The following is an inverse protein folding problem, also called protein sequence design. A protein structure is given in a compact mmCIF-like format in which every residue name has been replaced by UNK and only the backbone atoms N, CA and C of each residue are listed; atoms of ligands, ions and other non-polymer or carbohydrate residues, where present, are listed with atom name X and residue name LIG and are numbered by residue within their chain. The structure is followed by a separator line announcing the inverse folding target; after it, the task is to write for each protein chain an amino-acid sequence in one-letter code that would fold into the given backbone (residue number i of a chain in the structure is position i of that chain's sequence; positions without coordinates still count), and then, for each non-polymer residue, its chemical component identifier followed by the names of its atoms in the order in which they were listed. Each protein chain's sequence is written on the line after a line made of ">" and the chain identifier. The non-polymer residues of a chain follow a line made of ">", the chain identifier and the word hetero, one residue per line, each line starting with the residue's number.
data_IF_891285853993
#
_entry.id   IF_891285853993
#
_cell.length_a   1.000
_cell.length_b   1.000
_cell.length_c   1.000
_cell.angle_alpha   90.00
_cell.angle_beta   90.00
_cell.angle_gamma   90.00
#
_symmetry.space_group_name_H-M   'P 1'
#
loop_
_entity.id
_entity.type
_entity.pdbx_description
1 polymer ?
#
# COMPACT_ATOMS: atom_id res chain seq x y z
N UNK A 1 -10.60 9.34 8.50
CA UNK A 1 -9.60 9.25 8.00
C UNK A 1 -8.99 10.21 8.01
N UNK A 2 -7.48 10.12 7.45
CA UNK A 2 -6.54 11.27 7.99
C UNK A 2 -5.62 11.69 6.54
N UNK A 3 -5.16 10.85 5.95
CA UNK A 3 -4.36 10.88 4.74
C UNK A 3 -5.06 11.48 3.50
N UNK A 4 -5.18 12.47 2.90
CA UNK A 4 -5.75 13.49 2.06
C UNK A 4 -7.11 13.85 2.64
N UNK A 5 -7.10 13.76 4.28
CA UNK A 5 -8.64 14.21 4.85
C UNK A 5 -8.85 15.57 4.77
N UNK A 6 -9.91 15.84 5.15
CA UNK A 6 -10.82 17.37 5.23
C UNK A 6 -11.42 17.45 6.09
N UNK A 7 -11.77 17.97 7.02
CA UNK A 7 -12.67 18.66 8.00
C UNK A 7 -13.77 19.21 7.24
N UNK A 8 -14.67 18.59 7.93
CA UNK A 8 -16.19 19.37 7.41
C UNK A 8 -17.55 19.30 8.03
N UNK A 9 -18.17 20.18 8.05
CA UNK A 9 -19.52 20.18 9.06
C UNK A 9 -20.37 19.94 7.99
N UNK A 10 -21.34 19.00 8.69
CA UNK A 10 -22.72 19.47 7.83
C UNK A 10 -23.79 20.44 8.68
N UNK A 11 -24.28 20.70 7.64
CA UNK A 11 -25.41 21.84 7.58
C UNK A 11 -26.92 20.75 7.45
N UNK A 12 -27.41 21.56 8.15
CA UNK A 12 -28.81 21.64 8.78
C UNK A 12 -29.57 22.45 8.46
N UNK A 13 -30.57 22.70 7.70
CA UNK A 13 -31.50 23.78 7.00
C UNK A 13 -31.67 24.55 8.25
N UNK A 14 -31.91 25.99 8.35
CA UNK A 14 -32.76 26.42 9.20
C UNK A 14 -31.41 26.71 10.78
N UNK A 15 -30.33 26.27 10.47
CA UNK A 15 -29.38 26.78 11.82
C UNK A 15 -28.35 27.76 11.16
N UNK A 16 -27.94 29.11 10.86
CA UNK A 16 -26.90 30.02 10.60
C UNK A 16 -26.67 30.05 11.97
N UNK A 17 -25.28 30.10 12.33
CA UNK A 17 -24.75 30.17 13.28
C UNK A 17 -24.19 31.42 12.98
N UNK A 18 -24.10 32.64 13.70
CA UNK A 18 -23.85 33.67 13.78
C UNK A 18 -22.34 34.03 14.12
N UNK A 19 -21.78 33.18 13.56
CA UNK A 19 -20.04 33.39 13.58
C UNK A 19 -19.38 33.26 12.23
N UNK A 20 -19.02 34.63 11.36
CA UNK A 20 -17.82 34.31 10.48
C UNK A 20 -16.57 33.25 10.39
N UNK A 21 -17.06 31.85 11.23
CA UNK A 21 -16.40 30.94 10.49
C UNK A 21 -17.30 30.73 9.29
N UNK A 22 -17.45 31.12 8.56
CA UNK A 22 -17.92 30.33 6.94
C UNK A 22 -17.55 29.32 6.49
N UNK A 23 -18.27 28.09 6.94
CA UNK A 23 -18.42 27.02 6.00
C UNK A 23 -17.37 26.56 5.11
N UNK A 24 -16.00 25.83 5.52
CA UNK A 24 -15.17 25.97 4.67
C UNK A 24 -14.66 24.50 4.48
N UNK A 25 -14.60 23.11 3.96
CA UNK A 25 -13.89 22.50 3.86
C UNK A 25 -12.65 22.31 3.83
N UNK A 26 -11.88 22.40 5.35
CA UNK A 26 -10.50 22.49 5.29
C UNK A 26 -9.58 21.32 5.03
N UNK A 27 -8.45 21.48 4.47
CA UNK A 27 -7.86 20.19 4.62
C UNK A 27 -7.43 19.70 6.43
N UNK A 28 -6.81 18.65 6.32
CA UNK A 28 -6.47 18.49 7.56
C UNK A 28 -4.52 19.06 7.92
N UNK A 29 -4.50 19.51 9.17
CA UNK A 29 -3.17 19.86 9.34
C UNK A 29 -1.91 18.57 8.71
N UNK A 30 -0.67 19.31 7.60
CA UNK A 30 0.44 18.64 6.81
C UNK A 30 1.07 17.67 8.23
N UNK A 31 1.40 17.91 9.42
CA UNK A 31 1.97 17.39 10.54
C UNK A 31 0.79 16.06 10.66
N UNK A 32 -0.61 16.11 10.80
CA UNK A 32 -1.25 15.17 11.66
C UNK A 32 -0.84 14.19 10.40
N UNK A 33 -1.43 15.02 8.92
CA UNK A 33 -1.53 13.84 7.91
C UNK A 33 -0.33 12.69 7.63
N UNK A 34 1.26 13.69 7.91
CA UNK A 34 2.50 12.88 7.96
C UNK A 34 2.46 12.18 9.04
N UNK A 35 2.28 12.25 10.17
CA UNK A 35 1.99 11.44 11.75
C UNK A 35 0.91 10.02 11.31
N UNK A 36 0.28 10.53 10.60
CA UNK A 36 -0.53 9.12 10.21
C UNK A 36 -0.13 8.13 9.47
N UNK A 37 0.74 8.93 7.70
CA UNK A 37 1.42 8.86 6.83
C UNK A 37 2.36 7.57 7.85
N UNK A 38 3.55 8.12 8.59
CA UNK A 38 4.59 7.46 9.19
C UNK A 38 4.13 6.19 10.00
N UNK A 39 2.58 6.23 11.22
CA UNK A 39 2.14 5.39 12.02
C UNK A 39 1.66 4.03 11.08
N UNK A 40 0.86 4.48 9.31
CA UNK A 40 0.61 3.31 8.40
C UNK A 40 1.60 2.85 7.81
N UNK A 41 3.07 3.44 7.75
CA UNK A 41 4.10 2.84 7.04
C UNK A 41 4.98 1.86 8.53
N UNK A 42 4.71 2.14 9.30
CA UNK A 42 5.18 1.02 10.13
C UNK A 42 4.61 -0.48 10.00
N UNK A 43 3.32 -0.50 9.70
CA UNK A 43 3.17 -1.77 9.66
C UNK A 43 3.50 -2.54 8.50
N UNK A 44 4.31 -2.08 7.72
CA UNK A 44 4.81 -2.72 6.02
C UNK A 44 6.43 -3.09 6.57
N UNK A 45 6.99 -2.58 8.12
CA UNK A 45 7.77 -3.26 8.85
C UNK A 45 8.22 -4.71 8.94
N UNK A 46 8.88 -5.28 8.45
CA UNK A 46 9.14 -6.74 8.28
C UNK A 46 9.04 -7.50 9.76
N UNK A 47 9.46 -6.97 10.52
CA UNK A 47 9.28 -6.96 12.42
C UNK A 47 7.51 -7.04 12.39
N UNK A 48 6.84 -6.24 11.73
CA UNK A 48 5.43 -6.11 12.29
C UNK A 48 4.81 -7.44 11.37
N UNK A 49 5.15 -7.83 10.13
CA UNK A 49 4.38 -8.70 9.40
C UNK A 49 5.20 -9.72 9.57
N UNK A 50 6.28 -10.32 10.17
CA UNK A 50 6.78 -11.77 10.99
C UNK A 50 5.80 -12.14 11.58
N UNK A 51 5.28 -13.34 11.36
CA UNK A 51 4.66 -14.46 12.44
C UNK A 51 5.60 -15.06 13.33
N UNK A 52 5.81 -14.57 14.36
CA UNK A 52 7.32 -15.65 15.46
C UNK A 52 7.01 -17.46 14.87
N UNK A 53 7.96 -17.66 15.51
CA UNK A 53 7.84 -18.86 15.26
C UNK A 53 7.24 -20.11 16.13
N UNK A 54 7.21 -19.25 17.49
CA UNK A 54 6.40 -20.30 18.18
C UNK A 54 5.04 -20.53 17.94
N UNK A 55 4.30 -19.41 17.23
CA UNK A 55 2.89 -19.03 16.93
C UNK A 55 2.79 -20.28 15.58
N UNK A 56 3.98 -19.74 14.12
CA UNK A 56 3.83 -20.94 13.10
C UNK A 56 3.67 -22.26 13.93
N UNK A 57 4.24 -22.83 14.83
CA UNK A 57 4.00 -23.86 15.16
C UNK A 57 2.99 -24.56 16.23
N UNK A 58 1.80 -23.29 16.49
CA UNK A 58 0.89 -23.66 16.92
C UNK A 58 -0.46 -23.91 16.02
N UNK A 59 0.02 -23.01 14.83
CA UNK A 59 -1.23 -23.05 13.52
C UNK A 59 -1.10 -24.49 13.14
N UNK A 60 -2.23 -25.22 13.09
CA UNK A 60 -2.06 -26.30 12.82
C UNK A 60 -2.80 -26.03 11.02
N UNK A 61 -2.73 -26.97 9.88
CA UNK A 61 -2.89 -27.03 8.53
C UNK A 61 -4.74 -27.20 8.55
N UNK A 62 -5.28 -26.91 8.19
CA UNK A 62 -6.79 -26.99 7.46
C UNK A 62 -7.04 -28.08 7.75
N UNK A 63 -8.12 -28.39 8.58
CA UNK A 63 -8.50 -29.55 9.03
C UNK A 63 -9.14 -30.65 7.37
N UNK A 64 -9.35 -31.81 7.27
CA UNK A 64 -9.59 -32.55 5.83
C UNK A 64 -11.35 -32.60 5.80
N UNK A 65 -11.72 -32.18 4.31
CA UNK A 65 -13.57 -31.74 4.52
C UNK A 65 -13.76 -29.97 4.62
N UNK A 66 -12.63 -29.51 5.48
CA UNK A 66 -13.00 -27.76 5.58
C UNK A 66 -12.55 -27.11 4.31
N UNK A 67 -13.52 -26.67 3.34
CA UNK A 67 -13.16 -26.08 1.90
C UNK A 67 -12.59 -24.72 2.40
N UNK A 68 -12.08 -24.05 1.81
CA UNK A 68 -11.24 -22.49 2.28
C UNK A 68 -12.47 -22.09 1.42
N UNK A 69 -12.71 -20.82 2.56
CA UNK A 69 -13.98 -19.66 1.78
C UNK A 69 -13.19 -18.09 2.28
N UNK A 70 -13.90 -17.11 1.92
CA UNK A 70 -13.70 -15.94 2.61
C UNK A 70 -13.15 -15.36 3.67
N UNK A 71 -12.96 -16.58 5.00
CA UNK A 71 -12.31 -16.69 5.96
C UNK A 71 -10.23 -16.96 6.38
N UNK A 72 -9.84 -17.67 5.48
CA UNK A 72 -9.00 -18.19 5.06
C UNK A 72 -8.03 -17.15 4.31
N UNK A 73 -7.00 -17.16 4.72
CA UNK A 73 -5.81 -16.59 3.58
C UNK A 73 -5.99 -17.08 2.40
N UNK A 74 -5.53 -16.67 1.30
CA UNK A 74 -4.89 -17.41 0.04
C UNK A 74 -3.40 -17.58 0.24
N UNK A 75 -2.93 -18.74 0.01
CA UNK A 75 -2.13 -19.69 0.27
C UNK A 75 -1.24 -20.11 -0.94
N UNK A 76 0.34 -20.13 -1.04
CA UNK A 76 0.97 -20.17 -2.29
C UNK A 76 1.46 -21.61 -2.04
N UNK A 77 1.11 -22.28 -0.96
CA UNK A 77 2.22 -23.37 -0.52
C UNK A 77 1.05 -24.42 -0.37
N UNK A 78 -0.37 -23.97 -0.94
CA UNK A 78 -1.19 -25.58 -0.82
C UNK A 78 -2.04 -25.86 0.14
N UNK A 79 -1.64 -27.07 1.00
CA UNK A 79 -2.86 -27.16 2.04
C UNK A 79 -2.54 -26.56 3.46
N UNK A 80 -1.41 -26.10 3.70
CA UNK A 80 -0.49 -25.60 4.62
C UNK A 80 -0.24 -24.15 5.03
N UNK A 81 -0.34 -23.81 5.97
CA UNK A 81 -0.69 -22.25 6.95
C UNK A 81 0.75 -21.74 6.04
N UNK A 82 0.40 -20.44 5.26
CA UNK A 82 1.78 -19.54 4.53
C UNK A 82 1.71 -18.65 5.23
N UNK A 83 2.29 -18.25 5.95
CA UNK A 83 2.84 -16.93 6.79
C UNK A 83 3.65 -15.87 5.93
N UNK A 84 4.24 -16.27 4.64
CA UNK A 84 4.68 -15.53 4.11
C UNK A 84 3.25 -14.71 3.34
N UNK A 85 2.31 -15.58 2.89
CA UNK A 85 0.97 -15.10 2.23
C UNK A 85 -0.10 -14.47 3.67
N UNK A 86 0.03 -14.46 4.34
CA UNK A 86 -0.49 -13.71 5.94
C UNK A 86 0.54 -12.59 5.68
N UNK A 87 1.72 -12.28 5.65
CA UNK A 87 2.48 -11.01 5.76
C UNK A 87 2.06 -10.29 4.41
N UNK A 88 2.36 -10.63 3.35
CA UNK A 88 1.32 -10.45 1.96
C UNK A 88 -0.04 -9.67 1.87
N UNK A 89 -0.66 -10.33 2.68
CA UNK A 89 -2.39 -9.83 2.93
C UNK A 89 -2.29 -8.97 3.71
N UNK A 90 -1.58 -8.43 4.82
CA UNK A 90 -1.39 -7.44 5.97
C UNK A 90 -1.02 -6.55 5.06
N UNK A 91 0.12 -6.43 4.31
CA UNK A 91 1.00 -5.41 4.01
C UNK A 91 0.17 -5.13 3.02
N UNK A 92 -0.55 -5.84 1.66
CA UNK A 92 -1.43 -5.39 0.90
C UNK A 92 -2.49 -4.60 0.98
N UNK A 93 -3.08 -5.42 2.55
CA UNK A 93 -4.37 -4.00 3.38
C UNK A 93 -3.75 -3.15 3.33
N UNK A 94 -2.55 -2.65 3.94
CA UNK A 94 -2.42 -1.28 4.23
C UNK A 94 -2.09 -0.63 3.10
N UNK A 95 -1.34 -1.44 2.03
CA UNK A 95 -1.28 -0.40 0.62
C UNK A 95 -2.49 0.35 -0.01
N UNK A 96 -3.51 -0.46 0.01
CA UNK A 96 -4.85 -0.54 -0.71
C UNK A 96 -5.49 0.64 0.21
N UNK A 97 -4.97 0.68 1.33
CA UNK A 97 -5.46 1.94 1.97
C UNK A 97 -5.11 3.15 1.52
N UNK A 98 -3.32 3.41 1.82
CA UNK A 98 -2.59 4.34 1.70
C UNK A 98 -2.94 4.67 -0.03
N UNK A 99 -2.94 4.23 -0.64
CA UNK A 99 -2.62 3.97 -2.46
C UNK A 99 -4.21 4.07 -2.94
N UNK A 100 -5.15 5.07 -2.09
CA UNK A 100 -6.45 5.32 -2.57
C UNK A 100 -6.23 6.21 -4.02
N UNK A 101 -6.72 6.18 -4.78
CA UNK A 101 -7.21 7.35 -5.99
C UNK A 101 -7.53 8.64 -5.48
N UNK A 102 -8.91 8.54 -5.32
CA UNK A 102 -10.04 9.57 -4.40
C UNK A 102 -9.20 10.66 -3.87
N UNK A 103 -8.63 9.70 -2.48
CA UNK A 103 -7.79 10.51 -1.67
C UNK A 103 -6.10 11.08 -2.19
N UNK A 104 -5.56 10.35 -3.42
CA UNK A 104 -4.39 10.83 -3.86
C UNK A 104 -4.87 11.85 -4.48
N UNK A 105 -5.91 12.22 -5.34
CA UNK A 105 -6.20 12.96 -6.23
C UNK A 105 -7.10 14.18 -5.46
N UNK A 106 -7.24 14.01 -4.02
CA UNK A 106 -7.60 14.87 -3.25
C UNK A 106 -6.61 16.04 -2.55
N UNK A 107 -5.00 15.06 -2.20
CA UNK A 107 -4.08 15.59 -2.19
C UNK A 107 -3.56 16.61 -3.72
N UNK A 108 -3.60 15.75 -4.54
CA UNK A 108 -3.21 16.96 -5.86
C UNK A 108 -3.64 18.67 -5.85
N UNK A 109 -5.38 18.53 -5.42
CA UNK A 109 -6.03 19.41 -5.60
C UNK A 109 -5.73 20.28 -4.45
N UNK A 110 -5.07 20.11 -2.65
CA UNK A 110 -4.89 20.38 -1.88
C UNK A 110 -3.88 21.34 -2.08
N UNK A 111 -2.93 20.72 -2.81
CA UNK A 111 -1.50 20.90 -2.95
C UNK A 111 -1.26 22.22 -4.20
N UNK A 112 -1.93 21.74 -4.99
CA UNK A 112 -2.28 23.10 -6.52
C UNK A 112 -3.00 23.88 -5.69
N UNK A 113 -3.97 24.49 -4.45
CA UNK A 113 -4.85 25.24 -3.85
C UNK A 113 -4.03 25.97 -2.79
N UNK A 114 -2.98 25.23 -1.87
CA UNK A 114 -1.75 25.75 -1.28
C UNK A 114 -0.40 25.33 -1.61
N UNK A 115 0.27 26.30 -2.46
CA UNK A 115 1.84 25.27 -2.56
C UNK A 115 2.25 25.44 -1.46
N UNK A 116 2.55 26.29 -0.36
CA UNK A 116 2.99 25.74 0.78
C UNK A 116 3.19 24.53 1.66
N UNK A 117 2.07 23.66 1.22
CA UNK A 117 1.40 22.63 1.89
C UNK A 117 2.95 21.53 1.46
N UNK A 118 3.31 20.68 2.83
CA UNK A 118 4.48 19.76 2.41
C UNK A 118 3.97 17.99 2.43
N UNK A 119 2.33 18.18 2.45
CA UNK A 119 1.81 16.65 2.00
C UNK A 119 1.54 16.98 0.97
N UNK A 120 1.99 15.71 0.14
CA UNK A 120 1.63 15.90 -1.36
C UNK A 120 1.93 14.00 -2.07
N UNK A 121 1.37 13.89 -2.96
CA UNK A 121 1.23 12.83 -3.25
C UNK A 121 2.95 12.44 -3.58
N UNK A 122 3.76 13.05 -4.24
CA UNK A 122 5.34 13.14 -4.27
C UNK A 122 5.68 12.38 -2.69
N UNK A 123 5.33 13.21 -1.64
CA UNK A 123 5.91 12.97 -0.55
C UNK A 123 5.38 11.65 0.03
N UNK A 124 4.23 11.29 0.14
CA UNK A 124 3.70 9.71 0.26
C UNK A 124 4.21 8.88 -0.48
N UNK A 125 4.34 9.31 -2.14
CA UNK A 125 4.76 7.94 -2.30
C UNK A 125 6.41 7.94 -2.45
N UNK A 126 7.20 8.87 -1.84
CA UNK A 126 8.58 8.80 -1.68
C UNK A 126 8.93 8.32 -0.24
N UNK A 127 8.03 8.68 1.25
CA UNK A 127 7.67 7.78 1.74
C UNK A 127 7.85 6.37 1.74
N UNK A 128 6.75 6.17 1.00
CA UNK A 128 6.52 4.54 0.70
C UNK A 128 7.56 4.19 0.12
N UNK A 129 8.25 4.38 -0.96
CA UNK A 129 9.25 3.61 -1.34
C UNK A 129 10.63 3.60 -0.76
N UNK A 130 11.18 4.64 0.19
CA UNK A 130 12.02 4.67 1.27
C UNK A 130 11.51 2.98 2.16
N UNK A 131 10.29 3.51 2.35
CA UNK A 131 10.14 2.64 3.79
C UNK A 131 10.30 1.58 3.00
N UNK A 132 9.79 0.67 2.00
CA UNK A 132 9.30 -0.95 1.40
C UNK A 132 10.63 -1.07 1.08
N UNK A 133 11.48 -0.47 0.43
CA UNK A 133 13.02 -0.82 0.55
C UNK A 133 14.33 -1.06 1.27
N UNK A 134 13.79 -0.13 2.15
CA UNK A 134 14.84 0.44 3.32
C UNK A 134 14.39 -0.22 4.58
N UNK A 135 13.50 -1.27 4.39
CA UNK A 135 13.27 -2.47 5.97
C UNK A 135 14.40 -3.04 6.42
N UNK A 136 14.51 -2.84 7.33
CA UNK A 136 15.66 -3.60 8.27
C UNK A 136 15.57 -5.27 7.73
N UNK A 137 16.12 -6.02 7.96
CA UNK A 137 16.40 -7.12 7.53
C UNK A 137 17.51 -8.03 8.22
N UNK A 138 17.31 -8.76 9.24
CA UNK A 138 17.65 -9.45 10.64
C UNK A 138 17.57 -11.07 9.82
N UNK A 139 16.82 -11.72 9.75
CA UNK A 139 16.79 -12.98 9.19
C UNK A 139 16.36 -13.59 7.86
N UNK A 140 17.24 -14.56 6.95
CA UNK A 140 16.41 -15.02 5.68
C UNK A 140 14.84 -14.33 5.67
N UNK A 141 14.06 -15.18 6.57
CA UNK A 141 12.85 -14.55 6.67
C UNK A 141 12.06 -13.50 6.46
N UNK A 142 12.56 -12.42 7.03
CA UNK A 142 12.43 -11.10 7.11
C UNK A 142 13.03 -10.58 5.34
N UNK A 143 13.57 -11.42 5.24
CA UNK A 143 14.37 -10.96 3.74
C UNK A 143 13.39 -11.35 2.48
N UNK A 144 12.23 -12.35 2.77
CA UNK A 144 11.02 -12.48 1.86
C UNK A 144 9.81 -12.23 2.17
N UNK A 145 9.81 -11.51 3.28
CA UNK A 145 8.95 -10.19 3.73
C UNK A 145 8.87 -9.36 2.85
N UNK A 146 10.59 -8.87 3.21
CA UNK A 146 10.67 -7.35 2.32
C UNK A 146 10.77 -7.47 1.18
N UNK A 147 10.81 -8.69 0.44
CA UNK A 147 10.82 -9.43 -1.02
C UNK A 147 9.20 -8.76 -1.63
N UNK A 148 8.25 -9.56 -0.79
CA UNK A 148 7.06 -9.70 -0.89
C UNK A 148 6.23 -8.02 -0.73
N UNK A 149 6.63 -7.09 0.32
CA UNK A 149 6.17 -5.45 0.04
C UNK A 149 6.71 -5.33 -0.77
N UNK A 150 8.06 -4.98 -1.02
CA UNK A 150 8.61 -4.44 -2.27
C UNK A 150 7.78 -4.45 -3.39
N UNK A 151 7.26 -6.11 -3.92
CA UNK A 151 6.47 -6.46 -4.91
C UNK A 151 5.10 -5.83 -4.98
N UNK A 152 4.81 -6.07 -3.64
CA UNK A 152 3.55 -5.63 -3.81
C UNK A 152 3.22 -4.03 -3.57
N UNK A 153 4.45 -3.52 -3.33
CA UNK A 153 4.38 -1.75 -3.55
C UNK A 153 4.45 -1.13 -5.00
N UNK A 154 5.41 -1.93 -5.65
CA UNK A 154 4.94 -1.91 -7.19
C UNK A 154 4.12 -1.42 -7.66
N UNK A 155 3.39 -2.96 -7.79
CA UNK A 155 2.23 -3.28 -8.18
C UNK A 155 0.66 -2.67 -7.46
N UNK A 156 1.06 -2.05 -6.39
CA UNK A 156 -0.04 -0.60 -6.39
C UNK A 156 0.15 0.58 -6.84
N UNK A 157 1.60 0.96 -6.97
CA UNK A 157 1.93 2.16 -7.85
C UNK A 157 1.66 1.99 -9.41
N UNK A 158 1.74 0.83 -9.89
CA UNK A 158 0.86 0.35 -11.26
C UNK A 158 -0.12 0.35 -11.60
N UNK A 159 -1.11 0.09 -10.32
CA UNK A 159 -2.55 -0.01 -10.31
C UNK A 159 -2.98 1.67 -10.37
N UNK A 160 -2.23 2.53 -9.35
CA UNK A 160 -2.60 3.70 -9.48
C UNK A 160 -1.75 4.67 -11.03
N UNK A 161 -1.24 4.07 -11.73
CA UNK A 161 -1.07 4.60 -13.44
C UNK A 161 -1.78 4.27 -13.86
N UNK A 162 -2.15 2.51 -14.02
CA UNK A 162 -3.14 2.33 -14.71
C UNK A 162 -4.46 2.81 -14.58
N UNK A 163 -5.15 3.29 -13.48
CA UNK A 163 -6.61 3.62 -12.85
C UNK A 163 -7.12 4.54 -14.12
N UNK A 164 -8.22 4.08 -15.27
CA UNK A 164 -8.71 5.47 -16.07
C UNK A 164 -9.36 6.11 -15.39
N UNK A 165 -10.09 6.00 -14.05
CA UNK A 165 -10.80 6.84 -13.20
C UNK A 165 -9.90 8.00 -13.06
N UNK A 166 -8.72 7.57 -12.65
CA UNK A 166 -7.75 8.85 -11.73
C UNK A 166 -7.83 10.29 -11.82
N UNK A 167 -7.13 11.64 -11.00
CA UNK A 167 -6.98 12.72 -12.39
C UNK A 167 -5.77 12.17 -12.75
N UNK A 168 -5.16 12.83 -13.89
CA UNK A 168 -4.60 13.03 -14.84
C UNK A 168 -3.17 12.94 -14.30
N UNK A 169 -2.87 13.88 -13.67
CA UNK A 169 -1.87 14.19 -12.69
C UNK A 169 -1.39 13.24 -12.13
N UNK A 170 -2.23 12.32 -11.36
CA UNK A 170 -1.69 11.92 -9.85
C UNK A 170 -1.98 10.43 -10.96
N UNK A 171 -1.75 10.46 -11.81
CA UNK A 171 -1.20 9.07 -13.13
C UNK A 171 -0.55 9.72 -13.76
N UNK A 172 0.31 11.04 -13.74
CA UNK A 172 1.60 11.32 -13.95
C UNK A 172 2.66 11.09 -12.86
N UNK A 173 2.11 11.35 -12.08
CA UNK A 173 3.24 11.53 -11.00
C UNK A 173 3.48 9.92 -10.29
N UNK A 174 2.69 9.19 -10.25
CA UNK A 174 2.71 7.91 -10.18
C UNK A 174 3.44 7.06 -11.39
N UNK A 175 3.48 7.41 -12.94
CA UNK A 175 4.80 6.86 -13.63
C UNK A 175 6.15 8.02 -13.42
N UNK A 176 6.17 8.97 -13.04
CA UNK A 176 7.10 9.55 -12.43
C UNK A 176 8.05 8.57 -11.49
N UNK A 177 7.47 8.15 -10.61
CA UNK A 177 7.85 7.53 -9.39
C UNK A 177 8.44 6.04 -10.20
N UNK A 178 7.55 5.58 -11.00
CA UNK A 178 8.23 4.08 -12.07
C UNK A 178 9.11 4.49 -12.34
N UNK A 179 9.36 5.20 -13.32
CA UNK A 179 10.81 6.31 -13.61
C UNK A 179 11.62 5.94 -12.94
N UNK A 180 11.76 6.78 -11.99
CA UNK A 180 13.12 6.94 -10.70
C UNK A 180 12.68 5.62 -9.88
N UNK A 181 11.88 4.55 -9.94
CA UNK A 181 12.38 3.37 -9.05
C UNK A 181 13.31 2.29 -10.34
N UNK A 182 12.83 2.27 -11.72
CA UNK A 182 13.86 1.21 -12.18
C UNK A 182 15.02 1.58 -12.70
N UNK A 183 15.24 3.15 -12.60
CA UNK A 183 16.48 3.34 -12.67
C UNK A 183 17.24 3.68 -11.27
N UNK A 184 16.71 2.98 -10.03
CA UNK A 184 17.21 2.91 -9.05
C UNK A 184 17.42 1.44 -9.04
N UNK A 185 16.33 0.66 -9.50
CA UNK A 185 16.49 -0.70 -9.27
C UNK A 185 17.55 -0.95 -10.67
N UNK A 186 17.88 -0.75 -11.62
CA UNK A 186 18.93 -1.04 -12.67
C UNK A 186 20.11 -1.18 -11.91
N UNK A 187 20.25 0.67 -11.28
CA UNK A 187 21.61 0.94 -10.47
C UNK A 187 22.24 -0.28 -9.35
N UNK A 188 20.77 -0.89 -8.40
CA UNK A 188 21.36 -2.02 -7.77
C UNK A 188 21.40 -3.30 -8.11
N UNK A 189 20.69 -3.34 -9.63
CA UNK A 189 21.45 -4.86 -10.44
C UNK A 189 22.50 -4.59 -10.48
N UNK A 190 23.19 -4.01 -11.27
CA UNK A 190 24.68 -4.47 -11.93
C UNK A 190 25.44 -4.24 -10.42
N UNK A 191 25.76 -3.80 -9.31
CA UNK A 191 26.54 -4.64 -8.43
C UNK A 191 25.68 -5.63 -7.11
N UNK A 192 24.74 -6.26 -7.90
CA UNK A 192 24.08 -7.36 -7.26
C UNK A 192 24.79 -8.48 -7.29
N UNK A 193 25.04 -9.21 -6.06
CA UNK A 193 25.79 -10.66 -6.72
C UNK A 193 25.23 -11.65 -6.57
N UNK A 194 23.88 -11.63 -5.50
CA UNK A 194 23.45 -12.50 -4.93
C UNK A 194 22.41 -13.05 -5.90
N UNK A 195 21.82 -14.27 -6.10
CA UNK A 195 21.14 -15.11 -7.81
C UNK A 195 19.72 -14.68 -6.91
N UNK A 196 18.94 -14.90 -5.86
CA UNK A 196 17.78 -14.64 -5.43
C UNK A 196 17.71 -12.95 -5.63
N UNK A 197 18.49 -12.30 -5.21
CA UNK A 197 18.09 -11.01 -5.15
C UNK A 197 18.37 -10.62 -6.27
N UNK A 198 19.20 -10.99 -7.57
CA UNK A 198 19.14 -10.27 -8.35
C UNK A 198 18.23 -10.94 -8.88
N UNK A 199 17.46 -12.25 -9.03
CA UNK A 199 16.04 -12.37 -9.72
C UNK A 199 14.81 -11.86 -9.19
N UNK A 200 14.79 -11.62 -7.97
CA UNK A 200 13.96 -10.41 -7.41
C UNK A 200 13.91 -9.07 -7.74
N UNK A 201 15.10 -8.30 -8.19
CA UNK A 201 15.16 -6.90 -8.63
C UNK A 201 14.58 -6.83 -10.05
N UNK A 202 15.11 -8.09 -11.12
CA UNK A 202 14.85 -8.35 -12.38
C UNK A 202 13.06 -8.37 -12.64
N UNK A 203 12.46 -9.30 -11.69
CA UNK A 203 11.02 -9.19 -11.58
C UNK A 203 10.62 -7.99 -11.66
N UNK A 204 10.95 -7.11 -10.82
CA UNK A 204 10.57 -6.12 -10.50
C UNK A 204 10.52 -4.95 -11.67
N UNK A 205 11.28 -5.21 -12.48
CA UNK A 205 12.17 -4.21 -13.43
C UNK A 205 11.13 -4.71 -14.93
N UNK A 206 11.06 -6.32 -14.86
CA UNK A 206 10.08 -6.94 -15.92
C UNK A 206 8.71 -6.00 -15.75
N UNK A 207 8.04 -6.23 -14.43
CA UNK A 207 6.64 -6.03 -14.15
C UNK A 207 6.59 -4.36 -14.16
N UNK A 208 7.51 -3.64 -14.58
CA UNK A 208 7.24 -2.35 -15.10
C UNK A 208 7.68 -2.12 -16.45
N UNK A 209 7.79 -2.58 -16.74
CA UNK A 209 8.11 -2.74 -18.57
C UNK A 209 7.33 -2.91 -19.24
N UNK A 210 6.35 -4.33 -18.56
CA UNK A 210 5.44 -5.09 -19.10
C UNK A 210 4.28 -4.15 -19.28
N UNK A 211 4.15 -3.50 -17.94
CA UNK A 211 3.02 -2.58 -17.81
C UNK A 211 3.26 -1.32 -18.74
N UNK A 212 4.52 -0.59 -19.41
CA UNK A 212 4.82 0.33 -19.56
C UNK A 212 4.52 0.30 -21.43
N UNK A 213 4.72 -1.19 -21.85
CA UNK A 213 4.40 -1.49 -23.12
C UNK A 213 3.08 -2.17 -23.36
N UNK A 214 2.33 -2.65 -22.51
CA UNK A 214 0.75 -2.76 -22.74
C UNK A 214 0.54 -2.31 -21.63
N UNK A 215 -0.20 -0.94 -21.28
CA UNK A 215 -0.77 -0.32 -20.14
C UNK A 215 -2.17 -0.68 -20.01
N UNK A 216 -2.64 -0.49 -21.81
CA UNK A 216 -4.48 -0.82 -21.69
C UNK A 216 -4.32 -2.27 -20.91
N UNK A 217 -3.62 -3.26 -21.36
CA UNK A 217 -4.25 -5.02 -21.21
C UNK A 217 -3.21 -5.25 -19.48
N UNK A 218 -2.65 -4.65 -19.17
CA UNK A 218 -2.40 -4.63 -17.84
C UNK A 218 -3.17 -5.10 -16.91
N UNK A 219 -3.07 -6.15 -16.37
CA UNK A 219 -4.04 -6.42 -15.26
C UNK A 219 -3.29 -6.33 -14.26
N UNK A 220 -3.49 -5.51 -13.02
CA UNK A 220 -2.31 -5.95 -11.85
C UNK A 220 -2.67 -7.09 -11.20
N UNK A 221 -1.90 -8.21 -10.62
CA UNK A 221 -1.78 -9.14 -9.98
C UNK A 221 -2.88 -8.76 -9.08
N UNK A 222 -4.20 -10.03 -8.59
CA UNK A 222 -4.79 -9.71 -7.37
C UNK A 222 -4.10 -9.94 -5.85
N UNK A 223 -4.04 -8.70 -5.77
CA UNK A 223 -3.38 -8.46 -4.04
C UNK A 223 -4.09 -9.51 -3.26
N UNK A 224 -3.48 -10.25 -2.57
CA UNK A 224 -3.79 -10.92 -1.01
C UNK A 224 -4.75 -9.83 -0.64
N UNK A 225 -5.82 -10.55 -0.46
CA UNK A 225 -6.97 -9.99 0.28
C UNK A 225 -7.07 -10.46 2.13
N UNK A 226 -7.22 -9.51 3.04
CA UNK A 226 -7.51 -10.15 3.97
C UNK A 226 -8.56 -10.99 4.11
N UNK A 227 -8.43 -11.93 4.76
CA UNK A 227 -9.60 -12.99 5.28
C UNK A 227 -11.05 -11.81 6.13
N UNK A 228 -12.71 -11.74 6.02
CA UNK A 228 -13.31 -11.06 5.92
C UNK A 228 -13.51 -11.08 7.95
N UNK A 229 -12.85 -11.58 8.25
CA UNK A 229 -12.90 -11.79 9.88
C UNK A 229 -14.64 -12.71 10.00
N UNK A 230 -14.88 -12.66 11.40
CA UNK A 230 -16.39 -13.23 11.95
C UNK A 230 -17.04 -12.13 12.05
N UNK A 231 -18.30 -12.21 12.08
CA UNK A 231 -19.02 -10.80 11.79
C UNK A 231 -18.87 -10.47 13.26
N UNK A 232 -18.73 -8.56 13.37
CA UNK A 232 -19.27 -8.38 14.99
C UNK A 232 -20.88 -7.91 14.96
N UNK A 233 -21.48 -8.45 15.79
CA UNK A 233 -22.61 -8.40 15.98
C UNK A 233 -23.62 -8.85 14.94
N UNK A 234 -24.69 -9.93 15.18
CA UNK A 234 -26.02 -10.28 15.34
C UNK A 234 -26.23 -10.96 16.42
N UNK A 235 -26.89 -10.75 17.43
CA UNK A 235 -27.27 -11.02 18.71
C UNK A 235 -28.17 -10.43 19.37
N UNK A 236 -29.33 -9.54 19.23
CA UNK A 236 -30.36 -8.87 19.90
C UNK A 236 -31.14 -7.62 18.83
#
# INVERSE_FOLDING_TARGET
>A
KMIGGVHYTYSVKGFETQTDQQWKVHPLPDSLQQQALLALLQTLHTHHLEIPDHIRNIIPPQPPGYRRDRETFKTYTGLLFDPLAAAESAAGHTLSFLLNPQRLARLVEQKAADPNRTMSVNYVLEQLLSRAFLNERKTIYQEEIARAVEKLTIQHIIRLAADKTANKQLTALALYQLDQLSRDLLRKLENETVAERRAHLLYMLDEISRFRQHPKDYQPPKVPTLPAGSPIGCGG
#
